data_IF_050524908098
#
_entry.id   IF_050524908098
#
_cell.length_a   1.000
_cell.length_b   1.000
_cell.length_c   1.000
_cell.angle_alpha   90.00
_cell.angle_beta   90.00
_cell.angle_gamma   90.00
#
_symmetry.space_group_name_H-M   'P 1'
#
loop_
_entity.id
_entity.type
_entity.pdbx_description
1 polymer ?
#
# COMPACT_ATOMS: atom_id res chain seq x y z
N UNK A 1 -14.20 -4.56 14.25
CA UNK A 1 -14.13 -5.61 12.97
C UNK A 1 -13.15 -5.44 11.88
N UNK A 2 -12.54 -4.57 11.52
CA UNK A 2 -11.26 -4.66 10.66
C UNK A 2 -10.28 -4.10 11.40
N UNK A 3 -10.09 -3.24 12.19
CA UNK A 3 -9.23 -3.03 13.32
C UNK A 3 -8.64 -4.09 14.03
N UNK A 4 -9.63 -4.83 14.89
CA UNK A 4 -9.16 -5.87 15.43
C UNK A 4 -8.62 -6.79 14.49
N UNK A 5 -8.50 -6.88 13.23
CA UNK A 5 -7.92 -7.81 12.55
C UNK A 5 -6.77 -7.72 11.87
N UNK A 6 -6.52 -5.81 12.37
CA UNK A 6 -5.35 -5.08 11.87
C UNK A 6 -4.10 -5.32 13.22
N UNK A 7 -5.11 -5.21 14.17
CA UNK A 7 -4.34 -5.65 15.69
C UNK A 7 -3.40 -6.98 15.75
N UNK A 8 -4.58 -7.95 15.53
CA UNK A 8 -3.97 -9.34 15.71
C UNK A 8 -3.01 -9.58 14.44
N UNK A 9 -2.91 -8.93 13.31
CA UNK A 9 -2.20 -9.51 12.13
C UNK A 9 -0.76 -8.84 12.43
N UNK A 10 -0.97 -7.44 12.74
CA UNK A 10 0.16 -6.47 13.75
C UNK A 10 0.92 -7.78 14.55
N UNK A 11 0.46 -7.76 15.67
CA UNK A 11 1.00 -8.46 16.14
C UNK A 11 2.07 -9.60 15.90
N UNK A 12 1.27 -10.63 14.46
CA UNK A 12 2.41 -11.74 14.06
C UNK A 12 2.87 -11.29 13.31
N UNK A 13 3.03 -10.46 12.68
CA UNK A 13 3.92 -9.41 11.23
C UNK A 13 5.03 -8.46 11.51
N UNK A 14 4.48 -7.82 12.96
CA UNK A 14 5.22 -6.62 13.36
C UNK A 14 5.95 -5.58 12.45
N UNK A 15 5.32 -5.01 11.51
CA UNK A 15 5.83 -4.04 10.09
C UNK A 15 5.74 -2.73 11.25
N UNK A 16 7.06 -2.19 10.97
CA UNK A 16 7.15 -0.81 11.69
C UNK A 16 6.82 0.08 10.26
N UNK A 17 6.58 1.52 10.95
CA UNK A 17 5.98 2.51 10.30
C UNK A 17 6.89 2.63 9.06
N UNK A 18 8.20 2.50 9.20
CA UNK A 18 9.57 2.28 7.88
C UNK A 18 9.11 1.66 7.20
N UNK A 19 8.54 0.16 7.33
CA UNK A 19 8.16 -0.79 6.45
C UNK A 19 7.15 -0.41 5.64
N UNK A 20 6.39 0.42 6.21
CA UNK A 20 4.84 1.00 5.31
C UNK A 20 5.40 1.75 4.48
N UNK A 21 6.14 3.09 5.10
CA UNK A 21 6.22 4.26 4.45
C UNK A 21 7.42 3.50 3.03
N UNK A 22 8.40 2.54 3.75
CA UNK A 22 9.19 2.24 2.37
C UNK A 22 8.47 1.71 1.20
N UNK A 23 7.60 0.54 0.88
CA UNK A 23 6.58 0.03 0.53
C UNK A 23 5.71 1.15 -0.26
N UNK A 24 4.85 2.08 0.28
CA UNK A 24 4.23 3.13 -0.53
C UNK A 24 5.20 4.13 -1.27
N UNK A 25 6.50 4.42 -0.44
CA UNK A 25 7.22 5.29 -1.46
C UNK A 25 7.63 5.04 -2.89
N UNK A 26 8.17 3.36 -2.73
CA UNK A 26 8.45 2.86 -3.89
C UNK A 26 7.48 2.54 -4.80
N UNK A 27 6.20 2.03 -4.60
CA UNK A 27 4.46 2.06 -5.14
C UNK A 27 4.41 3.53 -5.76
N UNK A 28 4.27 4.77 -5.16
CA UNK A 28 4.35 5.93 -5.47
C UNK A 28 5.29 6.43 -6.51
N UNK A 29 6.42 6.07 -6.21
CA UNK A 29 7.22 6.34 -7.50
C UNK A 29 6.91 5.83 -8.77
N UNK A 30 6.78 4.18 -8.82
CA UNK A 30 7.01 3.82 -10.31
C UNK A 30 5.57 3.69 -10.70
N UNK A 31 4.67 3.75 -10.03
CA UNK A 31 3.06 3.82 -10.07
C UNK A 31 2.54 2.78 -10.22
N UNK A 32 3.50 1.86 -11.07
CA UNK A 32 3.12 0.20 -11.39
C UNK A 32 4.39 -0.87 -12.16
N UNK A 33 3.38 -1.99 -10.86
CA UNK A 33 4.17 -2.91 -10.80
C UNK A 33 3.25 -4.27 -11.26
N UNK A 34 4.57 -5.03 -12.34
CA UNK A 34 3.46 -6.34 -12.96
C UNK A 34 3.19 -7.52 -11.92
N UNK A 35 4.16 -7.38 -11.02
CA UNK A 35 4.15 -8.27 -9.98
C UNK A 35 4.86 -8.04 -8.97
N UNK A 36 4.50 -8.30 -7.97
CA UNK A 36 4.51 -8.75 -6.19
C UNK A 36 5.97 -8.97 -6.09
N UNK A 37 6.94 -9.56 -6.74
CA UNK A 37 8.25 -10.21 -7.07
C UNK A 37 9.48 -9.04 -7.49
N UNK A 38 8.85 -8.01 -8.67
CA UNK A 38 9.15 -6.88 -9.20
C UNK A 38 9.57 -5.96 -7.74
N UNK A 39 8.37 -5.42 -7.41
CA UNK A 39 8.40 -4.87 -6.35
C UNK A 39 9.28 -5.46 -4.87
N UNK A 40 9.14 -6.21 -4.47
CA UNK A 40 9.99 -7.47 -3.66
C UNK A 40 11.65 -6.79 -3.87
N UNK A 41 12.05 -6.92 -5.04
CA UNK A 41 13.39 -6.60 -5.87
C UNK A 41 13.94 -5.23 -5.79
N UNK A 42 12.67 -4.23 -6.18
CA UNK A 42 13.03 -2.58 -5.29
C UNK A 42 13.13 -2.38 -3.86
N UNK A 43 12.89 -3.25 -3.14
CA UNK A 43 12.74 -2.76 -1.73
C UNK A 43 14.81 -2.55 -1.52
N UNK A 44 15.07 -1.41 -0.53
CA UNK A 44 16.29 -1.25 -0.45
C UNK A 44 16.77 -2.60 0.47
N UNK A 45 16.09 -3.34 1.75
CA UNK A 45 15.81 -4.59 1.97
C UNK A 45 15.17 -5.75 1.59
N UNK A 46 15.58 -7.05 1.46
CA UNK A 46 14.52 -7.86 1.11
C UNK A 46 13.43 -7.65 2.42
N UNK A 47 11.93 -7.77 2.35
CA UNK A 47 11.19 -8.19 3.62
C UNK A 47 10.94 -9.29 3.53
N UNK A 48 10.29 -9.95 4.79
CA UNK A 48 9.91 -10.96 4.59
C UNK A 48 8.54 -10.84 4.11
N UNK A 49 8.37 -12.07 3.56
CA UNK A 49 7.05 -12.24 2.84
C UNK A 49 5.75 -11.89 3.45
N UNK A 50 5.61 -12.44 4.75
CA UNK A 50 3.97 -12.23 5.45
C UNK A 50 4.00 -10.60 6.08
N UNK A 51 4.90 -10.13 6.27
CA UNK A 51 5.16 -8.56 6.47
C UNK A 51 4.93 -8.22 5.27
N UNK A 52 5.61 -8.46 3.98
CA UNK A 52 5.43 -7.55 2.76
C UNK A 52 3.46 -7.67 2.35
N UNK A 53 3.08 -8.57 2.58
CA UNK A 53 1.87 -9.48 2.24
C UNK A 53 0.90 -8.33 2.81
N UNK A 54 1.00 -8.15 4.29
CA UNK A 54 -0.10 -7.46 5.37
C UNK A 54 0.38 -5.78 4.46
N UNK A 55 1.75 -5.30 4.17
CA UNK A 55 1.62 -4.14 3.94
C UNK A 55 0.91 -3.74 2.62
N UNK A 56 0.80 -4.54 1.81
CA UNK A 56 -0.16 -4.66 0.64
C UNK A 56 -1.69 -4.57 0.59
N UNK A 57 -1.81 -5.51 1.42
CA UNK A 57 -3.25 -5.50 2.20
C UNK A 57 -4.01 -4.47 2.61
N UNK A 58 -3.08 -3.65 3.61
CA UNK A 58 -2.91 -2.18 3.91
C UNK A 58 -3.48 -1.14 3.35
N UNK A 59 -2.32 -1.14 2.30
CA UNK A 59 -2.43 0.07 1.70
C UNK A 59 -3.83 -0.09 0.44
N UNK A 60 -4.29 -1.22 0.19
CA UNK A 60 -4.99 -1.58 -0.65
C UNK A 60 -6.40 -1.08 -0.04
N UNK A 61 -6.40 -1.55 1.42
CA UNK A 61 -7.56 -1.19 2.28
C UNK A 61 -7.80 0.67 2.39
N UNK A 62 -6.43 0.69 2.95
CA UNK A 62 -6.28 2.57 2.72
C UNK A 62 -6.77 3.17 1.04
N UNK A 63 -7.09 2.54 0.10
CA UNK A 63 -7.24 2.91 -0.91
C UNK A 63 -5.74 3.80 -1.60
N UNK A 64 -4.78 3.33 -0.96
CA UNK A 64 -3.41 3.80 -1.56
C UNK A 64 -2.62 3.07 -2.79
N UNK A 65 -3.28 1.84 -3.26
CA UNK A 65 -2.77 1.12 -4.33
C UNK A 65 -4.48 0.14 -4.80
N UNK A 66 -4.21 -0.71 -5.74
CA UNK A 66 -5.12 -1.32 -6.52
C UNK A 66 -4.12 -2.53 -6.45
N UNK A 67 -4.53 -3.61 -6.11
CA UNK A 67 -3.70 -5.06 -6.60
C UNK A 67 -4.57 -5.90 -7.19
N UNK A 68 -4.46 -5.91 -8.59
CA UNK A 68 -5.55 -6.52 -8.99
C UNK A 68 -5.22 -8.32 -9.11
N UNK A 69 -6.09 -9.21 -9.89
CA UNK A 69 -6.14 -10.67 -9.81
C UNK A 69 -5.14 -11.29 -10.11
N UNK A 70 -4.49 -10.90 -11.32
CA UNK A 70 -3.19 -10.87 -11.85
C UNK A 70 -1.71 -10.47 -10.92
N UNK A 71 -1.80 -10.17 -9.85
CA UNK A 71 -0.79 -9.84 -8.85
C UNK A 71 0.38 -8.19 -9.47
N UNK A 72 -0.35 -7.85 -10.38
CA UNK A 72 -0.20 -6.36 -10.86
C UNK A 72 -0.87 -5.45 -9.79
N UNK A 73 0.24 -4.78 -9.38
CA UNK A 73 0.21 -3.09 -8.35
C UNK A 73 -0.21 -1.94 -9.07
N UNK A 74 -0.75 -1.12 -8.86
CA UNK A 74 -0.84 0.35 -9.48
C UNK A 74 -1.29 1.09 -8.37
N UNK A 75 -0.32 2.10 -8.39
CA UNK A 75 -0.64 3.23 -7.38
C UNK A 75 -1.93 4.46 -7.83
N UNK A 76 -2.97 4.08 -7.06
CA UNK A 76 -4.19 4.89 -7.11
C UNK A 76 -4.13 6.44 -6.33
N UNK A 77 -3.97 6.57 -5.34
CA UNK A 77 -4.06 7.93 -4.31
C UNK A 77 -3.22 8.92 -5.00
N UNK A 78 -3.96 9.99 -5.08
CA UNK A 78 -3.90 11.18 -5.62
C UNK A 78 -2.73 12.32 -5.30
N UNK A 79 -1.77 12.32 -6.41
CA UNK A 79 -0.42 12.74 -6.05
C UNK A 79 -0.52 14.32 -6.29
N UNK A 80 -1.92 14.77 -6.82
CA UNK A 80 -1.71 16.27 -7.24
C UNK A 80 -2.71 16.60 -6.24
N UNK A 81 -1.83 18.04 -5.49
CA UNK A 81 -2.57 19.04 -4.65
C UNK A 81 -4.17 19.44 -5.09
N UNK A 82 -4.25 19.69 -6.39
CA UNK A 82 -5.46 19.94 -7.15
C UNK A 82 -6.29 18.81 -6.87
N UNK A 83 -6.00 17.65 -7.38
CA UNK A 83 -6.87 16.76 -6.81
C UNK A 83 -7.48 16.19 -5.39
N UNK A 84 -6.56 16.49 -4.36
CA UNK A 84 -7.14 16.09 -3.03
C UNK A 84 -7.96 17.56 -2.73
N UNK A 85 -7.93 18.76 -3.31
CA UNK A 85 -8.44 19.99 -2.48
C UNK A 85 -9.79 20.03 -2.87
N UNK A 86 -9.76 18.70 -4.62
CA UNK A 86 -11.46 18.74 -4.91
C UNK A 86 -11.94 17.45 -4.63
N UNK A 87 -11.28 16.89 -4.06
CA UNK A 87 -11.80 15.49 -2.84
C UNK A 87 -12.56 16.24 -1.99
N UNK A 88 -11.53 17.09 -1.16
CA UNK A 88 -12.05 17.32 0.17
C UNK A 88 -13.15 18.33 0.12
N UNK A 89 -13.25 19.33 -1.43
CA UNK A 89 -14.06 19.97 -1.39
C UNK A 89 -15.33 19.21 -1.62
N UNK A 90 -15.38 18.07 -2.06
CA UNK A 90 -16.76 17.05 -2.61
C UNK A 90 -17.60 16.76 -1.59
N UNK A 91 -18.66 17.54 -1.22
CA UNK A 91 -19.77 17.12 -0.41
C UNK A 91 -20.26 15.45 -0.30
N UNK A 92 -19.95 14.92 0.41
CA UNK A 92 -20.37 13.35 0.45
C UNK A 92 -21.96 13.20 -0.07
N UNK A 93 -22.61 12.39 -0.87
CA UNK A 93 -23.74 12.51 -1.32
C UNK A 93 -24.71 11.89 0.09
#
# INVERSE_FOLDING_TARGET
EYLDFLLEATKKVNPTLRNVATVAKIISRYKYFETKSQLNKKLPKAMQYPTFNFILDYLQKTNMIQLNPDGSIVWIYPTSQKLKKRIDQAKPL
#
